data_IF_322301807101
#
_entry.id   IF_322301807101
#
_cell.length_a   1.000
_cell.length_b   1.000
_cell.length_c   1.000
_cell.angle_alpha   90.00
_cell.angle_beta   90.00
_cell.angle_gamma   90.00
#
_symmetry.space_group_name_H-M   'P 1'
#
loop_
_entity.id
_entity.type
_entity.pdbx_description
1 polymer ?
#
# COMPACT_ATOMS: atom_id res chain seq x y z
N UNK A 1 -19.03 9.51 17.71
CA UNK A 1 -19.59 8.22 15.91
C UNK A 1 -19.29 8.67 15.22
N UNK A 2 -17.41 8.15 14.38
CA UNK A 2 -17.17 8.85 13.51
C UNK A 2 -17.09 8.18 11.89
N UNK A 3 -18.39 6.73 12.37
CA UNK A 3 -18.11 5.38 11.15
C UNK A 3 -18.30 5.95 10.14
N UNK A 4 -20.10 6.56 10.07
CA UNK A 4 -20.76 6.66 8.88
C UNK A 4 -19.41 8.00 7.71
N UNK A 5 -19.36 9.10 8.28
CA UNK A 5 -18.71 10.32 7.70
C UNK A 5 -17.13 9.62 7.20
N UNK A 6 -16.83 8.79 7.99
CA UNK A 6 -15.48 8.59 7.78
C UNK A 6 -15.78 7.19 6.55
N UNK A 7 -16.90 6.28 6.51
CA UNK A 7 -16.44 5.58 5.29
C UNK A 7 -17.30 5.91 4.12
N UNK A 8 -17.87 6.96 4.42
CA UNK A 8 -18.54 7.78 3.23
C UNK A 8 -17.19 8.67 2.47
N UNK A 9 -16.21 9.05 3.26
CA UNK A 9 -15.20 9.50 2.51
C UNK A 9 -13.75 9.21 1.86
N UNK A 10 -13.68 7.84 2.75
CA UNK A 10 -12.92 6.80 2.00
C UNK A 10 -13.98 6.05 0.66
N UNK A 11 -15.44 5.93 0.67
CA UNK A 11 -15.54 5.92 -0.40
C UNK A 11 -15.31 6.50 -1.79
N UNK A 12 -15.61 7.89 -1.25
CA UNK A 12 -15.35 8.60 -2.17
C UNK A 12 -14.17 9.61 -2.79
N UNK A 13 -12.84 8.59 -2.06
CA UNK A 13 -11.08 9.26 -1.98
C UNK A 13 -10.97 9.17 -3.28
N UNK A 14 -10.47 9.62 -3.94
CA UNK A 14 -9.84 10.18 -5.37
C UNK A 14 -8.20 9.40 -5.25
N UNK A 15 -8.26 8.18 -4.84
CA UNK A 15 -6.70 8.04 -4.62
C UNK A 15 -5.65 8.64 -5.97
N UNK A 16 -6.19 8.28 -7.50
CA UNK A 16 -5.55 9.20 -8.77
C UNK A 16 -5.23 10.74 -8.21
N UNK A 17 -5.89 11.76 -7.69
CA UNK A 17 -5.75 12.48 -7.72
C UNK A 17 -4.76 13.20 -6.20
N UNK A 18 -4.53 12.06 -5.01
CA UNK A 18 -3.98 12.13 -4.28
C UNK A 18 -2.89 11.54 -4.33
N UNK A 19 -2.27 10.62 -5.51
CA UNK A 19 -0.97 10.24 -5.77
C UNK A 19 -0.48 11.18 -6.55
N UNK A 20 -1.44 12.36 -7.71
CA UNK A 20 -0.49 13.37 -8.87
C UNK A 20 -0.02 14.02 -7.67
N UNK A 21 -0.59 14.26 -6.80
CA UNK A 21 -0.07 15.48 -5.92
C UNK A 21 1.03 15.18 -4.85
N UNK A 22 1.26 14.11 -4.61
CA UNK A 22 2.36 13.20 -3.88
C UNK A 22 3.44 13.42 -4.44
N UNK A 23 4.31 14.52 -3.72
CA UNK A 23 5.98 14.12 -4.82
C UNK A 23 6.96 13.61 -3.69
N UNK A 24 6.63 12.69 -2.63
CA UNK A 24 7.48 12.06 -2.14
C UNK A 24 7.62 10.72 -3.02
N UNK A 25 8.58 9.76 -3.07
CA UNK A 25 8.63 8.23 -3.50
C UNK A 25 7.48 8.16 -2.74
N UNK A 26 7.09 6.68 -3.11
CA UNK A 26 5.91 6.00 -2.21
C UNK A 26 6.45 4.86 -2.98
N UNK A 27 6.70 3.71 -2.00
CA UNK A 27 6.96 2.30 -1.85
C UNK A 27 5.57 1.61 -1.42
N UNK A 28 5.03 0.58 -1.55
CA UNK A 28 3.87 -0.18 -1.50
C UNK A 28 4.53 -1.63 -1.27
N UNK A 29 4.38 -1.85 -0.40
CA UNK A 29 4.38 -3.49 0.13
C UNK A 29 3.09 -4.05 -0.15
N UNK A 30 3.22 -4.64 -1.04
CA UNK A 30 1.78 -5.82 -1.18
C UNK A 30 1.92 -7.49 -1.52
N UNK A 31 0.62 -8.22 -0.68
CA UNK A 31 0.93 -9.34 -0.35
C UNK A 31 0.77 -9.62 -2.11
N UNK A 32 1.25 -10.54 -2.57
CA UNK A 32 1.51 -11.45 -4.17
C UNK A 32 0.05 -11.45 -4.80
N UNK A 33 -0.18 -12.81 -3.42
CA UNK A 33 -1.86 -13.06 -3.93
C UNK A 33 -3.06 -12.53 -3.64
N UNK A 34 -2.25 -10.95 -3.44
CA UNK A 34 -3.42 -10.47 -3.11
C UNK A 34 -3.78 -8.80 -4.46
N UNK A 35 -2.60 -8.87 -5.29
CA UNK A 35 -2.33 -7.55 -6.20
C UNK A 35 -2.81 -8.65 -7.06
N UNK A 36 -4.15 -7.36 -8.02
CA UNK A 36 -3.96 -7.63 -9.48
C UNK A 36 -2.99 -6.98 -10.72
N UNK A 37 -2.77 -8.04 -11.66
CA UNK A 37 -1.68 -7.22 -12.83
C UNK A 37 -2.29 -5.78 -12.94
N UNK A 38 -3.57 -5.52 -12.78
CA UNK A 38 -4.15 -4.21 -13.02
C UNK A 38 -3.67 -3.16 -12.82
N UNK A 39 -3.83 -3.66 -10.90
CA UNK A 39 -3.24 -2.65 -9.75
C UNK A 39 -1.92 -2.09 -10.41
N UNK A 40 -0.79 -3.31 -10.77
CA UNK A 40 0.56 -2.92 -10.64
C UNK A 40 0.62 -2.07 -12.01
N UNK A 41 -0.21 -2.26 -13.16
CA UNK A 41 0.07 -1.87 -14.31
C UNK A 41 -0.55 -0.39 -14.54
N UNK A 42 -1.56 0.26 -13.46
CA UNK A 42 -1.74 1.44 -13.48
C UNK A 42 -1.22 2.31 -13.13
N UNK A 43 -0.43 1.77 -11.80
CA UNK A 43 0.00 2.22 -11.25
C UNK A 43 1.48 2.87 -10.66
N UNK A 44 1.98 1.62 -11.67
CA UNK A 44 3.79 1.58 -11.94
C UNK A 44 4.65 3.05 -11.94
N UNK A 45 4.02 4.19 -12.47
CA UNK A 45 4.59 5.26 -12.69
C UNK A 45 4.46 6.46 -12.00
N UNK A 46 3.70 5.62 -10.33
CA UNK A 46 3.81 6.10 -9.28
C UNK A 46 4.04 5.79 -8.17
N UNK A 47 3.97 4.13 -8.13
CA UNK A 47 4.33 3.57 -7.18
C UNK A 47 5.55 2.35 -7.22
N UNK A 48 6.02 2.28 -6.64
CA UNK A 48 6.96 1.18 -6.49
C UNK A 48 6.54 -0.35 -5.90
N UNK A 49 6.25 -0.88 -6.31
CA UNK A 49 5.60 -1.97 -5.73
C UNK A 49 6.21 -2.86 -5.47
N UNK A 50 6.16 -3.59 -4.18
CA UNK A 50 7.27 -4.48 -4.04
C UNK A 50 6.40 -5.04 -3.50
N UNK A 51 6.31 -6.22 -4.00
CA UNK A 51 6.10 -7.67 -4.14
C UNK A 51 5.83 -8.64 -2.91
N UNK A 52 5.09 -8.90 -2.10
CA UNK A 52 5.89 -10.09 -0.46
C UNK A 52 5.23 -11.15 -0.33
N UNK A 53 5.41 -12.15 0.44
CA UNK A 53 4.84 -13.32 0.75
C UNK A 53 5.10 -13.39 2.08
N UNK A 54 4.50 -12.89 2.93
CA UNK A 54 4.39 -12.13 4.56
C UNK A 54 3.05 -13.24 4.85
N UNK A 55 2.70 -13.64 4.40
CA UNK A 55 0.92 -13.54 4.80
C UNK A 55 -0.34 -12.98 4.14
N UNK A 56 -1.08 -12.77 4.95
CA UNK A 56 -2.53 -11.87 4.37
C UNK A 56 -1.97 -10.63 4.44
N UNK A 57 -3.11 -9.35 4.33
CA UNK A 57 -3.32 -8.23 4.09
C UNK A 57 -2.87 -7.65 5.90
N UNK A 58 -2.68 -8.60 6.55
CA UNK A 58 -2.28 -8.06 7.95
C UNK A 58 -1.02 -8.17 8.44
N UNK A 59 0.14 -8.62 7.56
CA UNK A 59 1.24 -9.33 7.62
C UNK A 59 1.82 -8.34 8.54
N UNK A 60 1.94 -7.39 9.00
CA UNK A 60 2.84 -6.45 9.64
C UNK A 60 2.49 -6.97 11.22
N UNK A 61 1.03 -7.94 11.42
CA UNK A 61 0.96 -8.47 12.50
C UNK A 61 1.42 -10.10 12.69
N UNK A 62 1.07 -10.43 11.35
CA UNK A 62 1.61 -12.11 11.39
C UNK A 62 3.45 -12.40 10.86
N UNK A 63 3.31 -11.39 10.40
CA UNK A 63 5.32 -11.36 10.25
C UNK A 63 6.16 -10.16 10.59
N UNK A 64 5.66 -10.29 12.33
CA UNK A 64 6.29 -8.46 12.55
C UNK A 64 7.98 -8.53 12.48
N UNK A 65 8.55 -9.50 12.68
CA UNK A 65 9.86 -9.14 12.44
C UNK A 65 10.76 -9.22 10.81
N UNK A 66 9.68 -9.45 10.08
CA UNK A 66 9.99 -9.74 8.46
C UNK A 66 9.52 -8.11 7.90
N UNK A 67 8.29 -7.66 8.29
CA UNK A 67 8.16 -6.48 8.23
C UNK A 67 8.83 -5.63 8.46
N UNK A 68 9.70 -5.48 9.46
CA UNK A 68 11.04 -4.93 10.27
C UNK A 68 11.63 -4.63 9.21
N UNK A 69 12.15 -5.90 9.04
CA UNK A 69 12.78 -5.89 7.83
C UNK A 69 13.37 -5.17 6.05
N UNK A 70 12.00 -4.70 5.93
CA UNK A 70 11.46 -4.55 4.91
C UNK A 70 11.65 -3.31 5.13
N UNK A 71 11.11 -2.85 6.30
CA UNK A 71 11.33 -1.24 6.73
C UNK A 71 12.19 -0.36 7.28
N UNK A 72 13.44 -1.36 7.15
CA UNK A 72 14.33 -0.39 7.80
C UNK A 72 15.27 -0.85 6.41
N UNK A 73 14.99 -1.52 5.07
CA UNK A 73 15.72 -1.80 3.63
C UNK A 73 15.62 -0.25 3.11
N UNK A 74 14.36 0.65 3.04
CA UNK A 74 14.00 1.32 2.10
C UNK A 74 14.38 2.52 3.04
N UNK A 75 14.82 2.57 4.20
CA UNK A 75 15.74 3.56 4.66
C UNK A 75 16.91 3.83 4.91
N UNK A 76 17.47 2.99 4.15
CA UNK A 76 19.03 2.71 4.11
C UNK A 76 19.86 3.35 2.72
#
# INVERSE_FOLDING_TARGET
>A
PAGLRSIEGLVRWDMDAALRETRQPITVFAIRDLVTQEAIDRYRDRLDIVLVDLGSHHFPVEAPKDTAKLLADITS
#
